data_IF_119390184671
#
_entry.id   IF_119390184671
#
_cell.length_a   1.000
_cell.length_b   1.000
_cell.length_c   1.000
_cell.angle_alpha   90.00
_cell.angle_beta   90.00
_cell.angle_gamma   90.00
#
_symmetry.space_group_name_H-M   'P 1'
#
loop_
_entity.id
_entity.type
_entity.pdbx_description
1 polymer ?
#
# COMPACT_ATOMS: atom_id res chain seq x y z
N UNK A 1 -0.05 -22.89 1.49
CA UNK A 1 0.95 -22.19 1.64
C UNK A 1 0.94 -20.84 0.98
N UNK A 2 1.12 -19.79 1.50
CA UNK A 2 0.59 -18.57 0.98
C UNK A 2 1.24 -18.51 0.02
N UNK A 3 0.60 -17.44 -1.16
CA UNK A 3 0.95 -17.02 -2.37
C UNK A 3 2.34 -15.84 -2.09
N UNK A 4 3.57 -16.41 -2.98
CA UNK A 4 4.39 -15.86 -2.98
C UNK A 4 4.43 -14.83 -3.90
N UNK A 5 4.70 -13.32 -3.97
CA UNK A 5 4.81 -12.24 -5.23
C UNK A 5 5.85 -11.86 -5.57
N UNK A 6 5.96 -11.73 -6.63
CA UNK A 6 7.15 -10.81 -7.50
C UNK A 6 7.47 -9.35 -8.06
N UNK A 7 6.12 -9.20 -7.23
CA UNK A 7 5.98 -7.31 -8.15
C UNK A 7 5.34 -6.75 -6.90
N UNK A 8 5.72 -5.26 -6.63
CA UNK A 8 4.97 -4.47 -6.11
C UNK A 8 5.12 -2.93 -7.39
N UNK A 9 3.83 -2.96 -7.63
CA UNK A 9 3.34 -1.54 -8.24
C UNK A 9 3.28 -0.55 -6.85
N UNK A 10 4.24 0.79 -7.14
CA UNK A 10 4.07 1.61 -6.50
C UNK A 10 3.69 2.81 -7.22
N UNK A 11 3.03 3.69 -6.35
CA UNK A 11 2.58 5.04 -6.81
C UNK A 11 2.30 5.63 -5.16
N UNK A 12 3.30 7.00 -5.24
CA UNK A 12 2.94 8.36 -4.76
C UNK A 12 2.67 9.46 -4.87
N UNK A 13 2.87 10.49 -3.77
CA UNK A 13 3.08 11.84 -3.85
C UNK A 13 4.17 12.19 -3.45
N UNK A 14 5.49 11.71 -3.11
CA UNK A 14 7.04 12.19 -2.92
C UNK A 14 7.54 13.10 -3.76
N UNK A 15 7.34 13.19 -5.15
CA UNK A 15 8.08 13.02 -6.05
C UNK A 15 9.64 12.11 -6.12
N UNK A 16 10.46 12.91 -6.86
CA UNK A 16 12.16 12.09 -7.04
C UNK A 16 13.25 13.01 -6.93
N UNK A 17 12.60 14.23 -6.65
CA UNK A 17 13.87 15.29 -6.12
C UNK A 17 14.03 15.09 -4.93
N UNK A 18 13.92 14.05 -4.00
CA UNK A 18 15.00 13.85 -3.07
C UNK A 18 14.61 11.84 -2.77
N UNK A 19 14.98 11.63 -1.81
CA UNK A 19 15.30 10.04 -1.55
C UNK A 19 14.07 9.46 -0.86
N UNK A 20 13.21 9.49 -0.84
CA UNK A 20 11.99 9.13 -0.18
C UNK A 20 11.48 7.64 -1.06
N UNK A 21 11.35 7.96 -2.16
CA UNK A 21 11.14 7.01 -2.97
C UNK A 21 12.38 5.64 -3.05
N UNK A 22 13.43 6.30 -3.30
CA UNK A 22 14.76 5.37 -2.95
C UNK A 22 14.94 4.78 -2.09
N UNK A 23 14.62 5.53 -1.01
CA UNK A 23 14.93 4.32 0.46
C UNK A 23 13.40 3.68 1.14
N UNK A 24 12.40 3.94 0.27
CA UNK A 24 11.08 2.81 0.71
C UNK A 24 11.75 1.35 -0.37
N UNK A 25 11.87 1.78 -1.45
CA UNK A 25 12.92 0.63 -2.92
C UNK A 25 13.74 0.08 -1.78
N UNK A 26 14.69 0.52 -1.62
CA UNK A 26 16.14 -0.11 -0.43
C UNK A 26 15.85 -0.63 0.46
N UNK A 27 14.52 -0.60 1.24
CA UNK A 27 13.72 -1.18 2.43
C UNK A 27 13.21 -2.76 1.84
N UNK A 28 12.26 -2.33 -0.09
CA UNK A 28 11.88 -3.59 0.03
C UNK A 28 13.09 -4.57 -0.91
N UNK A 29 13.89 -3.86 -1.10
CA UNK A 29 15.51 -4.63 -1.71
C UNK A 29 16.04 -5.43 -0.60
N UNK A 30 16.25 -4.82 0.43
CA UNK A 30 16.75 -5.47 1.44
C UNK A 30 15.89 -7.24 1.95
N UNK A 31 14.68 -6.67 2.39
CA UNK A 31 14.05 -7.71 2.79
C UNK A 31 12.97 -8.69 1.70
N UNK A 32 13.09 -8.27 0.62
CA UNK A 32 12.75 -9.35 -0.25
C UNK A 32 13.02 -8.94 -1.50
N UNK A 33 14.33 -9.57 -1.70
CA UNK A 33 15.33 -9.45 -2.84
C UNK A 33 15.08 -9.83 -4.06
N UNK A 34 14.04 -11.06 -4.49
CA UNK A 34 12.95 -10.97 -5.57
C UNK A 34 12.05 -10.34 -6.17
N UNK A 35 11.53 -9.25 -5.31
CA UNK A 35 11.02 -8.33 -5.98
C UNK A 35 11.01 -7.64 -6.68
N UNK A 36 10.46 -6.81 -8.17
CA UNK A 36 10.30 -6.16 -8.74
C UNK A 36 9.68 -5.12 -8.31
N UNK A 37 10.15 -3.66 -8.57
CA UNK A 37 9.60 -2.48 -8.08
C UNK A 37 8.71 -1.67 -9.63
N UNK A 38 7.51 -1.18 -9.52
CA UNK A 38 7.31 -0.88 -10.69
C UNK A 38 6.75 0.10 -10.56
N UNK A 39 7.51 1.47 -10.79
CA UNK A 39 6.99 2.82 -10.13
C UNK A 39 5.71 3.13 -11.15
N UNK A 40 4.48 2.96 -10.65
CA UNK A 40 3.36 4.25 -11.67
C UNK A 40 3.33 5.37 -11.78
N UNK A 41 4.20 6.14 -10.52
CA UNK A 41 3.88 7.51 -10.50
C UNK A 41 4.38 7.72 -9.27
N UNK A 42 5.29 9.03 -8.78
CA UNK A 42 5.53 9.48 -7.74
C UNK A 42 5.59 10.81 -7.85
N UNK A 43 4.83 11.61 -9.14
CA UNK A 43 4.29 12.85 -9.27
C UNK A 43 2.55 13.04 -9.30
N UNK A 44 2.65 12.56 -8.51
CA UNK A 44 0.73 13.06 -7.66
C UNK A 44 1.02 14.16 -7.10
N UNK A 45 -0.24 15.16 -7.15
CA UNK A 45 0.23 16.42 -6.19
C UNK A 45 0.29 16.19 -4.86
N UNK A 46 0.89 16.80 -4.10
CA UNK A 46 1.28 16.65 -2.75
C UNK A 46 -0.01 16.56 -2.03
N UNK A 47 -0.33 15.65 -1.00
CA UNK A 47 -1.26 15.49 -0.17
C UNK A 47 -2.92 15.26 -1.05
N UNK A 48 -2.72 15.02 -2.65
CA UNK A 48 -4.03 15.11 -3.30
C UNK A 48 -4.17 13.58 -3.58
N UNK A 49 -4.96 12.73 -2.30
CA UNK A 49 -5.62 11.61 -2.57
C UNK A 49 -6.47 11.72 -3.30
N UNK A 50 -7.65 12.40 -4.33
CA UNK A 50 -8.05 12.45 -5.08
C UNK A 50 -7.24 11.97 -6.46
N UNK A 51 -6.18 12.34 -6.68
CA UNK A 51 -5.60 12.95 -7.83
C UNK A 51 -4.57 11.33 -7.70
N UNK A 52 -4.29 10.77 -6.74
CA UNK A 52 -3.95 9.53 -6.32
C UNK A 52 -4.74 8.47 -6.42
N UNK A 53 -6.53 8.54 -6.17
CA UNK A 53 -7.41 7.69 -6.62
C UNK A 53 -7.56 7.27 -7.62
N UNK A 54 -7.76 8.43 -8.45
CA UNK A 54 -7.71 8.76 -9.91
C UNK A 54 -6.93 7.86 -10.49
N UNK A 55 -5.27 8.14 -10.35
CA UNK A 55 -4.79 7.75 -11.09
C UNK A 55 -4.56 6.10 -10.66
N UNK A 56 -4.52 6.05 -9.45
CA UNK A 56 -4.63 4.19 -9.23
C UNK A 56 -5.68 3.78 -9.95
N UNK A 57 -6.99 4.12 -9.94
CA UNK A 57 -8.44 3.45 -10.61
C UNK A 57 -7.83 3.39 -12.00
N UNK A 58 -7.09 4.03 -12.94
CA UNK A 58 -6.92 4.17 -14.64
C UNK A 58 -6.12 2.64 -14.40
N UNK A 59 -4.81 2.78 -13.31
CA UNK A 59 -3.74 1.51 -13.75
C UNK A 59 -4.00 0.71 -13.43
N UNK A 60 -5.33 0.38 -12.60
CA UNK A 60 -5.61 -1.11 -11.86
C UNK A 60 -5.47 -2.30 -12.58
N UNK A 61 -6.47 -2.28 -13.78
CA UNK A 61 -6.67 -3.47 -14.41
C UNK A 61 -5.27 -3.97 -15.55
N UNK A 62 -4.18 -3.15 -15.08
CA UNK A 62 -3.24 -3.61 -16.06
C UNK A 62 -1.98 -3.97 -14.82
N UNK A 63 -2.38 -3.87 -13.57
CA UNK A 63 -1.47 -4.50 -12.76
C UNK A 63 -1.24 -5.73 -12.94
N UNK A 64 0.22 -6.04 -12.78
CA UNK A 64 0.43 -7.53 -12.57
C UNK A 64 -0.11 -8.05 -11.09
N UNK A 65 -0.53 -9.41 -11.26
CA UNK A 65 -0.52 -9.86 -9.48
C UNK A 65 0.50 -9.61 -8.90
N UNK A 66 0.12 -9.20 -7.24
CA UNK A 66 1.17 -8.94 -6.29
C UNK A 66 0.92 -8.27 -5.16
N UNK A 67 1.72 -7.30 -5.15
CA UNK A 67 1.35 -5.78 -4.09
C UNK A 67 1.43 -4.85 -4.37
N UNK A 68 0.12 -3.84 -4.40
CA UNK A 68 0.22 -2.39 -4.41
C UNK A 68 0.48 -1.79 -3.40
N UNK A 69 1.43 -0.98 -3.52
CA UNK A 69 2.03 -0.19 -2.60
C UNK A 69 1.44 1.33 -2.74
N UNK A 70 0.44 2.10 -1.87
CA UNK A 70 -0.06 3.37 -2.88
C UNK A 70 0.44 4.33 -1.44
N UNK A 71 0.96 5.34 -1.18
CA UNK A 71 0.75 5.89 -0.49
C UNK A 71 0.82 7.79 -0.81
N UNK A 72 0.03 8.53 -0.88
CA UNK A 72 -0.78 9.95 -0.65
C UNK A 72 -1.14 9.77 0.59
N UNK A 73 -0.49 10.79 1.62
CA UNK A 73 -0.77 10.55 2.85
C UNK A 73 -0.76 11.97 3.64
N UNK A 74 -1.94 12.86 3.60
CA UNK A 74 -1.91 14.37 4.49
C UNK A 74 -1.91 13.72 6.00
N UNK A 75 -2.49 12.56 5.96
CA UNK A 75 -2.56 12.14 7.87
C UNK A 75 -1.73 11.26 8.30
N UNK A 76 -0.53 11.32 7.90
CA UNK A 76 0.70 10.51 9.10
C UNK A 76 0.70 11.19 9.78
N UNK A 77 1.06 10.36 10.94
CA UNK A 77 1.23 10.66 12.30
C UNK A 77 -0.33 11.20 13.04
N UNK A 78 -1.20 10.94 12.44
CA UNK A 78 -2.75 10.96 13.10
C UNK A 78 -3.19 9.58 13.17
N UNK A 79 -4.75 9.66 13.74
CA UNK A 79 -5.37 8.38 13.96
C UNK A 79 -5.56 7.77 12.93
N UNK A 80 -5.17 8.00 11.37
CA UNK A 80 -5.64 7.10 10.53
C UNK A 80 -5.15 6.06 10.79
N UNK A 81 -5.45 4.96 9.81
CA UNK A 81 -5.05 3.26 9.86
C UNK A 81 -4.32 3.28 8.69
N UNK A 82 -3.21 2.69 8.95
CA UNK A 82 -2.32 1.83 7.80
C UNK A 82 -3.10 0.32 7.34
N UNK A 83 -3.04 0.48 6.25
CA UNK A 83 -4.28 -0.81 5.58
C UNK A 83 -3.47 -1.27 4.54
N UNK A 84 -3.91 -3.18 4.75
CA UNK A 84 -3.42 -3.71 3.79
C UNK A 84 -4.93 -4.41 3.48
N UNK A 85 -5.34 -4.80 1.69
CA UNK A 85 -6.55 -5.19 1.78
C UNK A 85 -6.30 -6.04 0.53
N UNK A 86 -7.02 -7.33 0.85
CA UNK A 86 -6.71 -8.61 -0.41
C UNK A 86 -8.57 -8.20 -1.61
N UNK A 87 -7.54 -8.50 -2.40
CA UNK A 87 -8.55 -8.52 -3.76
C UNK A 87 -8.56 -9.42 -4.67
N UNK A 88 -9.11 -9.65 -5.53
CA UNK A 88 -9.37 -10.58 -6.61
C UNK A 88 -9.13 -12.13 -6.08
N UNK A 89 -9.21 -12.67 -5.08
CA UNK A 89 -9.51 -13.97 -4.63
C UNK A 89 -7.85 -14.19 -4.84
N UNK A 90 -7.02 -13.67 -3.95
CA UNK A 90 -5.42 -13.34 -3.33
C UNK A 90 -4.80 -12.95 -4.35
N UNK A 91 -4.98 -12.71 -5.67
CA UNK A 91 -4.35 -12.23 -6.35
C UNK A 91 -3.92 -10.40 -6.05
N UNK A 92 -3.83 -9.82 -5.54
CA UNK A 92 -3.69 -8.31 -5.37
C UNK A 92 -3.71 -8.11 -3.99
N UNK A 93 -2.83 -7.29 -3.04
CA UNK A 93 -2.93 -6.96 -2.42
C UNK A 93 -2.58 -5.36 -2.15
N UNK A 94 -3.60 -4.23 -1.87
CA UNK A 94 -3.23 -2.91 -1.81
C UNK A 94 -2.43 -3.00 -0.09
N UNK A 95 -1.69 -1.61 0.09
CA UNK A 95 -1.01 -1.41 1.09
C UNK A 95 -0.99 0.24 0.76
N UNK A 96 -1.83 0.77 1.99
CA UNK A 96 -2.13 1.78 1.84
C UNK A 96 -2.51 2.73 2.71
N UNK A 97 -2.31 4.09 3.11
CA UNK A 97 -3.59 4.52 4.25
C UNK A 97 -4.59 4.84 4.31
N UNK A 98 -5.33 4.63 5.43
CA UNK A 98 -7.50 4.90 4.86
C UNK A 98 -7.79 6.05 5.29
N UNK A 99 -7.68 6.20 4.07
CA UNK A 99 -8.04 7.73 3.88
C UNK A 99 -8.88 7.90 2.59
N UNK A 100 -9.26 6.94 2.20
CA UNK A 100 -9.87 6.30 0.40
C UNK A 100 -8.93 6.36 -0.85
N UNK A 101 -7.92 7.03 -0.75
CA UNK A 101 -7.01 6.66 -1.88
C UNK A 101 -7.25 5.02 -2.52
N UNK A 102 -6.87 4.05 -1.81
CA UNK A 102 -8.06 2.86 -2.70
C UNK A 102 -8.98 2.60 -3.27
N UNK A 103 -9.89 2.91 -2.07
CA UNK A 103 -11.03 2.90 -2.18
C UNK A 103 -11.43 2.08 -3.67
N UNK A 104 -11.50 2.93 -4.87
CA UNK A 104 -11.93 3.38 -6.37
C UNK A 104 -11.04 1.80 -7.14
N UNK A 105 -10.01 1.95 -6.78
CA UNK A 105 -8.75 0.60 -7.36
C UNK A 105 -9.33 -0.84 -6.65
N UNK A 106 -10.01 -0.91 -5.40
CA UNK A 106 -10.27 -1.93 -4.52
C UNK A 106 -12.00 -2.17 -5.44
N UNK A 107 -12.36 -0.85 -5.32
CA UNK A 107 -14.08 -1.45 -6.29
C UNK A 107 -13.96 -2.11 -7.62
N UNK A 108 -12.72 -1.52 -8.46
CA UNK A 108 -12.67 -1.77 -9.99
C UNK A 108 -11.90 -3.48 -9.78
N UNK A 109 -10.77 -3.78 -8.09
CA UNK A 109 -10.96 -5.29 -8.18
C UNK A 109 -11.82 -6.26 -8.51
N UNK A 110 -12.86 -5.85 -7.83
CA UNK A 110 -13.56 -6.58 -7.67
C UNK A 110 -14.24 -6.80 -6.09
N UNK A 111 -13.83 -5.81 -5.38
CA UNK A 111 -14.26 -5.33 -4.27
C UNK A 111 -13.43 -6.03 -2.96
N UNK A 112 -13.36 -5.59 -1.65
CA UNK A 112 -12.44 -5.86 -0.61
C UNK A 112 -12.72 -7.01 -0.01
N UNK A 113 -11.83 -7.97 -0.40
CA UNK A 113 -12.31 -9.76 0.57
C UNK A 113 -11.78 -9.56 2.19
N UNK A 114 -10.58 -9.14 2.09
CA UNK A 114 -9.90 -9.00 3.95
C UNK A 114 -9.32 -7.51 4.00
N UNK A 115 -9.50 -7.34 4.72
CA UNK A 115 -8.77 -5.94 5.41
C UNK A 115 -8.32 -5.76 6.98
N UNK A 116 -6.86 -5.43 7.26
CA UNK A 116 -6.08 -5.64 8.36
C UNK A 116 -5.47 -4.38 8.34
N UNK A 117 -5.34 -4.09 9.59
CA UNK A 117 -4.49 -2.88 10.27
C UNK A 117 -3.18 -3.43 10.36
N UNK A 118 -2.19 -2.54 9.70
CA UNK A 118 -0.89 -3.04 9.99
C UNK A 118 -0.32 -2.45 10.94
N UNK A 119 0.09 -3.37 12.20
CA UNK A 119 0.23 -3.03 13.53
C UNK A 119 1.91 -3.82 13.80
N UNK A 120 1.94 -5.06 13.59
CA UNK A 120 2.63 -5.56 13.75
C UNK A 120 4.24 -5.20 13.92
N UNK A 121 4.72 -5.30 15.36
CA UNK A 121 6.06 -4.93 15.36
C UNK A 121 7.55 -5.72 14.65
N UNK A 122 7.18 -6.69 14.98
CA UNK A 122 8.12 -7.60 14.02
C UNK A 122 8.44 -7.73 12.62
N UNK A 123 7.38 -6.55 12.17
CA UNK A 123 7.35 -6.84 10.29
C UNK A 123 7.53 -5.08 10.58
N UNK A 124 6.79 -4.25 10.94
CA UNK A 124 7.17 -2.66 10.77
C UNK A 124 8.76 -2.34 11.12
N UNK A 125 9.43 -1.38 10.97
CA UNK A 125 10.62 -0.89 11.01
C UNK A 125 10.26 -0.23 12.39
N UNK A 126 11.36 -0.11 13.42
CA UNK A 126 11.16 1.03 14.59
C UNK A 126 11.35 2.34 14.01
N UNK A 127 10.43 3.18 13.68
CA UNK A 127 10.94 4.73 13.14
C UNK A 127 11.29 5.48 14.00
N UNK A 128 12.32 6.09 13.99
CA UNK A 128 12.82 7.52 15.05
C UNK A 128 11.44 8.69 14.71
N UNK A 129 10.38 8.85 15.09
CA UNK A 129 9.78 9.73 15.05
C UNK A 129 8.18 9.60 14.22
N UNK A 130 8.00 8.41 13.46
CA UNK A 130 6.59 8.26 13.04
C UNK A 130 6.20 9.08 11.77
N UNK A 131 6.92 9.84 11.41
CA UNK A 131 6.66 11.31 10.37
C UNK A 131 7.07 10.22 8.45
N UNK A 132 7.34 9.16 9.09
CA UNK A 132 7.51 8.37 7.36
C UNK A 132 6.65 7.06 7.30
N UNK A 133 6.01 7.09 7.50
CA UNK A 133 5.21 5.41 7.46
C UNK A 133 5.13 4.61 5.85
N UNK A 134 5.61 5.66 4.78
CA UNK A 134 6.10 4.91 3.40
C UNK A 134 7.30 4.19 4.00
N UNK A 135 8.53 4.71 4.60
CA UNK A 135 9.82 3.54 4.68
C UNK A 135 9.37 2.84 6.13
N UNK A 136 8.56 2.91 7.32
CA UNK A 136 8.52 2.62 8.19
C UNK A 136 7.45 1.28 8.52
N UNK A 137 6.42 1.52 7.62
CA UNK A 137 5.07 1.06 7.84
C UNK A 137 4.82 -0.01 6.66
N UNK A 138 4.29 1.23 5.40
CA UNK A 138 3.81 0.30 3.94
C UNK A 138 5.38 -0.98 3.20
N UNK A 139 6.28 0.20 3.19
CA UNK A 139 7.60 -0.90 2.55
C UNK A 139 7.95 -2.16 2.98
N UNK A 140 8.02 -2.38 4.09
CA UNK A 140 8.14 -3.74 4.79
C UNK A 140 7.12 -4.67 5.27
N UNK A 141 5.36 -3.87 4.77
CA UNK A 141 4.60 -4.72 5.11
C UNK A 141 4.68 -5.20 3.91
N UNK A 142 4.29 -4.63 2.78
CA UNK A 142 4.26 -4.76 1.12
C UNK A 142 5.69 -6.45 1.19
N UNK A 143 7.01 -5.79 1.40
CA UNK A 143 8.40 -6.86 1.13
C UNK A 143 7.52 -8.22 1.84
N UNK A 144 6.73 -8.14 3.36
CA UNK A 144 6.79 -9.42 4.17
C UNK A 144 5.28 -9.93 3.21
N UNK A 145 4.39 -9.16 2.50
CA UNK A 145 3.44 -10.19 1.72
C UNK A 145 4.10 -10.76 0.65
N UNK A 146 5.29 -10.30 -0.02
CA UNK A 146 5.72 -10.34 -1.17
C UNK A 146 6.65 -11.92 -1.03
N UNK A 147 6.59 -12.11 0.41
CA UNK A 147 7.34 -13.59 1.23
C UNK A 147 6.79 -14.44 1.22
N UNK A 148 5.61 -13.71 0.86
CA UNK A 148 4.26 -15.09 1.39
C UNK A 148 3.99 -15.39 2.61
N UNK A 149 4.61 -14.03 3.14
CA UNK A 149 3.64 -13.98 4.48
C UNK A 149 2.12 -14.06 4.60
N UNK A 150 1.36 -14.43 5.69
CA UNK A 150 -0.08 -14.61 5.54
C UNK A 150 -0.33 -12.85 6.02
N UNK A 151 -1.19 -12.41 5.60
CA UNK A 151 -2.07 -10.80 5.31
C UNK A 151 -2.20 -11.09 6.64
N UNK A 152 -2.70 -11.94 7.50
CA UNK A 152 -3.31 -11.76 9.44
C UNK A 152 -2.40 -11.57 10.00
N UNK A 153 -0.69 -11.77 9.60
CA UNK A 153 -0.20 -11.55 10.68
C UNK A 153 0.53 -10.06 10.99
N UNK A 154 -0.16 -9.22 9.41
CA UNK A 154 -0.09 -7.86 9.40
C UNK A 154 -0.50 -6.95 11.15
N UNK A 155 -1.54 -7.76 11.29
CA UNK A 155 -2.15 -7.05 12.52
C UNK A 155 -3.72 -7.39 13.05
N UNK A 156 -4.72 -6.39 13.47
CA UNK A 156 -5.66 -7.07 13.59
C UNK A 156 -6.54 -7.01 12.32
N UNK A 157 -7.81 -7.54 12.22
CA UNK A 157 -8.90 -7.49 11.33
C UNK A 157 -9.59 -6.55 11.10
N UNK A 158 -9.77 -5.99 9.99
CA UNK A 158 -10.73 -4.85 10.05
C UNK A 158 -11.86 -5.34 9.13
N UNK A 159 -13.28 -4.45 9.65
CA UNK A 159 -14.46 -4.86 8.30
C UNK A 159 -14.60 -4.08 7.51
N UNK A 160 -14.40 -4.54 6.17
CA UNK A 160 -13.75 -3.59 4.60
C UNK A 160 -15.43 -2.66 4.49
N UNK A 161 -16.29 -2.61 5.33
CA UNK A 161 -17.17 -1.61 4.93
C UNK A 161 -17.27 -0.80 5.52
N UNK A 162 -16.15 -0.50 7.02
CA UNK A 162 -16.07 0.71 7.54
C UNK A 162 -14.57 0.98 6.89
N UNK A 163 -14.05 1.06 5.89
CA UNK A 163 -12.94 1.17 5.08
C UNK A 163 -13.39 2.60 4.71
N UNK A 164 -12.55 4.02 4.87
CA UNK A 164 -12.72 5.06 4.03
C UNK A 164 -13.47 4.85 2.68
N UNK A 165 -14.40 5.77 2.04
CA UNK A 165 -15.04 5.59 0.90
C UNK A 165 -13.77 6.82 0.30
N UNK A 166 -14.00 6.16 -1.15
CA UNK A 166 -13.82 7.59 -1.86
C UNK A 166 -14.22 8.66 -1.84
N UNK A 167 -13.55 10.08 -2.00
CA UNK A 167 -13.99 11.13 -2.05
C UNK A 167 -14.56 11.62 -3.65
N UNK A 168 -14.08 10.71 -4.78
CA UNK A 168 -14.08 10.55 -5.93
C UNK A 168 -15.49 9.87 -6.48
N UNK A 169 -16.72 10.51 -7.34
CA UNK A 169 -17.73 10.00 -7.81
C UNK A 169 -17.27 9.45 -8.79
N UNK A 170 -17.44 7.57 -8.67
CA UNK A 170 -16.98 6.67 -10.39
C UNK A 170 -18.57 6.89 -10.96
#
# INVERSE_FOLDING_TARGET
MNRRFETISFLSDYGLADEFVGVCTAVVRDLAPHVSVVDLTHSIPPFDVRAGALALARSTAYLPEGVILAVVDPGVGTDRKAIAVEVAEGAGVFVAPDNGLIAPAVAIAGGAERAFHITNSDIVLSGAGGTFDGRDVFAPAAAYLCNGGAIEDLGPELDPSLLMPSAIPL
#
